data_IF_437596781901
#
_entry.id   IF_437596781901
#
_cell.length_a   1.000
_cell.length_b   1.000
_cell.length_c   1.000
_cell.angle_alpha   90.00
_cell.angle_beta   90.00
_cell.angle_gamma   90.00
#
_symmetry.space_group_name_H-M   'P 1'
#
loop_
_entity.id
_entity.type
_entity.pdbx_description
1 polymer ?
#
# COMPACT_ATOMS: atom_id res chain seq x y z
N UNK A 1 0.31 18.27 -9.03
CA UNK A 1 -0.02 19.14 -9.97
C UNK A 1 -0.10 19.29 -11.59
N UNK A 2 1.46 19.82 -11.74
CA UNK A 2 2.45 20.00 -13.10
C UNK A 2 1.50 19.01 -14.48
N UNK A 3 1.42 17.88 -13.86
CA UNK A 3 1.44 16.60 -14.53
C UNK A 3 -0.61 16.62 -15.02
N UNK A 4 -1.27 17.09 -14.12
CA UNK A 4 -2.57 17.31 -14.30
C UNK A 4 -2.49 18.47 -15.75
N UNK A 5 -2.17 19.31 -14.87
CA UNK A 5 -2.76 20.82 -15.90
C UNK A 5 -1.70 20.11 -17.22
N UNK A 6 -0.74 19.60 -17.26
CA UNK A 6 0.00 19.53 -18.81
C UNK A 6 -1.40 18.49 -19.46
N UNK A 7 -1.52 17.62 -18.80
CA UNK A 7 -3.01 16.93 -19.80
C UNK A 7 -4.79 17.30 -20.13
N UNK A 8 -4.67 18.81 -19.20
CA UNK A 8 -5.41 19.13 -18.83
C UNK A 8 -6.72 18.34 -18.24
N UNK A 9 -6.00 17.57 -17.65
CA UNK A 9 -7.28 16.94 -16.36
C UNK A 9 -8.11 17.42 -15.65
N UNK A 10 -9.36 17.39 -15.38
CA UNK A 10 -10.18 18.15 -14.44
C UNK A 10 -10.01 17.31 -13.24
N UNK A 11 -9.64 18.15 -12.20
CA UNK A 11 -9.61 17.19 -11.00
C UNK A 11 -10.81 17.95 -9.64
N UNK A 12 -11.69 16.44 -9.92
CA UNK A 12 -12.54 16.70 -9.04
C UNK A 12 -12.40 16.23 -7.70
N UNK A 13 -12.10 16.30 -6.39
CA UNK A 13 -11.95 16.45 -4.87
C UNK A 13 -13.41 16.02 -4.42
N UNK A 14 -13.31 15.20 -3.43
CA UNK A 14 -14.58 15.49 -2.24
C UNK A 14 -15.39 15.03 -3.32
N UNK A 15 -15.06 13.62 -4.34
CA UNK A 15 -16.51 13.30 -5.62
C UNK A 15 -16.15 11.40 -5.68
N UNK A 16 -16.89 11.09 -4.65
CA UNK A 16 -17.50 9.49 -4.49
C UNK A 16 -18.16 8.86 -5.51
N UNK A 17 -17.15 8.03 -6.28
CA UNK A 17 -19.07 7.30 -7.50
C UNK A 17 -20.06 6.58 -6.26
N UNK A 18 -20.55 6.63 -6.78
CA UNK A 18 -21.99 5.63 -5.77
C UNK A 18 -22.36 4.56 -6.90
N UNK A 19 -23.07 4.96 -8.10
CA UNK A 19 -23.54 4.21 -8.41
C UNK A 19 -23.04 4.38 -10.40
N UNK A 20 -23.29 3.36 -11.20
CA UNK A 20 -23.02 3.16 -12.37
C UNK A 20 -23.95 2.65 -13.49
N UNK A 21 -24.57 3.30 -14.30
CA UNK A 21 -25.25 2.58 -15.78
C UNK A 21 -24.59 2.75 -17.06
N UNK A 22 -23.96 1.32 -16.71
CA UNK A 22 -22.92 1.03 -18.71
C UNK A 22 -23.83 0.92 -19.55
N UNK A 23 -24.88 0.73 -19.42
CA UNK A 23 -26.13 0.86 -20.57
C UNK A 23 -25.96 1.96 -21.32
N UNK A 24 -26.61 3.08 -20.10
CA UNK A 24 -26.93 4.49 -20.30
C UNK A 24 -25.68 5.25 -20.44
N UNK A 25 -24.59 4.62 -20.07
CA UNK A 25 -23.25 5.41 -19.59
C UNK A 25 -22.97 6.61 -19.05
N UNK A 26 -23.65 6.25 -17.78
CA UNK A 26 -24.17 7.07 -16.44
C UNK A 26 -23.49 6.93 -15.42
N UNK A 27 -22.50 7.91 -14.80
CA UNK A 27 -22.04 7.41 -13.37
C UNK A 27 -22.72 8.39 -12.29
N UNK A 28 -23.16 8.08 -11.34
CA UNK A 28 -23.36 8.85 -10.17
C UNK A 28 -22.49 9.06 -8.79
N UNK A 29 -22.21 10.43 -8.78
CA UNK A 29 -21.42 10.82 -7.46
C UNK A 29 -22.01 11.55 -6.51
N UNK A 30 -21.31 11.23 -5.41
CA UNK A 30 -21.80 12.10 -4.41
C UNK A 30 -20.17 13.01 -4.12
N UNK A 31 -21.54 14.01 -3.79
CA UNK A 31 -20.78 15.48 -3.56
C UNK A 31 -20.79 16.07 -2.29
N UNK A 32 -20.23 16.01 -1.25
CA UNK A 32 -21.12 16.99 0.16
C UNK A 32 -22.55 16.14 0.06
N UNK A 33 -23.66 16.97 0.43
CA UNK A 33 -24.74 16.27 0.28
C UNK A 33 -25.52 15.99 -0.60
N UNK A 34 -25.14 15.98 -1.87
CA UNK A 34 -25.61 16.11 -3.32
C UNK A 34 -24.97 15.08 -4.08
N UNK A 35 -26.17 14.74 -4.82
CA UNK A 35 -26.06 13.53 -6.31
C UNK A 35 -25.34 14.34 -7.11
N UNK A 36 -24.38 13.97 -8.27
CA UNK A 36 -24.19 14.27 -9.60
C UNK A 36 -23.73 13.68 -10.57
N UNK A 37 -24.83 13.30 -11.52
CA UNK A 37 -24.71 12.50 -12.89
C UNK A 37 -24.07 13.22 -13.82
N UNK A 38 -22.67 12.42 -14.19
CA UNK A 38 -21.85 12.16 -15.50
C UNK A 38 -21.95 11.19 -16.49
N UNK A 39 -22.08 11.64 -17.26
CA UNK A 39 -21.87 10.59 -19.10
C UNK A 39 -20.86 10.36 -19.02
N UNK A 40 -20.27 9.33 -19.22
CA UNK A 40 -18.78 8.31 -19.71
C UNK A 40 -19.10 7.79 -20.76
N UNK A 41 -17.81 8.20 -21.89
CA UNK A 41 -17.34 7.11 -22.85
C UNK A 41 -16.43 5.92 -22.89
N UNK A 42 -15.43 6.67 -21.64
CA UNK A 42 -14.83 5.47 -20.81
C UNK A 42 -14.77 6.18 -19.28
N UNK A 43 -14.57 4.79 -18.37
CA UNK A 43 -14.80 4.80 -17.02
C UNK A 43 -13.73 3.71 -16.40
N UNK A 44 -12.38 4.66 -15.76
CA UNK A 44 -12.40 3.19 -14.74
C UNK A 44 -12.36 3.40 -13.36
N UNK A 45 -12.85 2.55 -12.66
CA UNK A 45 -13.50 2.63 -11.02
C UNK A 45 -12.19 1.80 -10.64
N UNK A 46 -11.80 2.27 -10.05
CA UNK A 46 -11.26 1.76 -8.25
C UNK A 46 -12.41 1.26 -7.76
N UNK A 47 -12.37 -0.03 -7.10
CA UNK A 47 -13.68 -0.29 -6.55
C UNK A 47 -13.49 0.05 -4.87
N UNK A 48 -14.23 -0.03 -4.21
CA UNK A 48 -14.32 0.21 -2.87
C UNK A 48 -13.43 -0.99 -2.05
N UNK A 49 -12.36 -1.43 -0.98
CA UNK A 49 -12.15 -1.88 -0.59
C UNK A 49 -11.80 -2.35 0.80
N UNK A 50 -12.39 -3.35 1.11
CA UNK A 50 -12.65 -3.71 2.36
C UNK A 50 -11.83 -5.15 2.96
N UNK A 51 -11.40 -5.28 4.21
CA UNK A 51 -10.69 -6.91 4.47
C UNK A 51 -11.71 -7.75 4.12
N UNK A 52 -11.13 -8.99 4.27
CA UNK A 52 -11.92 -10.19 3.62
C UNK A 52 -12.75 -10.73 4.78
N UNK A 53 -14.22 -11.04 4.74
CA UNK A 53 -15.26 -11.25 5.54
C UNK A 53 -14.56 -12.21 6.86
N UNK A 54 -13.99 -13.26 6.43
CA UNK A 54 -13.46 -14.55 7.72
C UNK A 54 -12.69 -13.26 8.58
N UNK A 55 -11.90 -12.22 8.21
CA UNK A 55 -11.21 -11.38 9.29
C UNK A 55 -12.03 -10.45 9.96
N UNK A 56 -13.32 -9.82 8.99
CA UNK A 56 -13.68 -8.66 9.67
C UNK A 56 -15.00 -9.69 10.80
N UNK A 57 -15.12 -11.09 10.30
CA UNK A 57 -15.90 -11.78 11.69
C UNK A 57 -15.32 -12.71 12.42
N UNK A 58 -13.95 -12.41 12.28
CA UNK A 58 -12.63 -12.86 13.77
C UNK A 58 -12.90 -12.26 14.19
N UNK A 59 -12.68 -12.91 15.87
CA UNK A 59 -11.90 -12.06 16.90
C UNK A 59 -10.70 -11.43 16.64
N UNK A 60 -9.95 -11.01 15.52
CA UNK A 60 -8.59 -10.61 15.26
C UNK A 60 -9.01 -9.14 14.85
N UNK A 61 -9.81 -8.68 14.07
CA UNK A 61 -10.31 -7.80 14.23
C UNK A 61 -10.60 -6.41 14.49
N UNK A 62 -10.33 -5.18 14.28
CA UNK A 62 -10.64 -3.75 14.88
C UNK A 62 -12.19 -3.82 14.21
N UNK A 63 -12.46 -2.52 15.14
CA UNK A 63 -13.85 -2.00 15.10
C UNK A 63 -14.23 -1.35 13.40
N UNK A 64 -12.89 -1.44 12.51
CA UNK A 64 -13.30 -0.93 11.26
C UNK A 64 -13.13 -2.38 10.58
N UNK A 65 -12.91 -3.27 10.91
CA UNK A 65 -13.00 -4.94 10.05
C UNK A 65 -11.16 -5.66 9.73
N UNK A 66 -10.35 -4.57 9.92
CA UNK A 66 -9.29 -4.69 9.50
C UNK A 66 -8.01 -5.57 10.88
N UNK A 67 -7.25 -6.53 10.24
CA UNK A 67 -6.40 -7.36 10.86
C UNK A 67 -6.02 -6.02 12.62
N UNK A 68 -5.96 -6.85 13.73
CA UNK A 68 -5.68 -4.84 14.72
C UNK A 68 -4.13 -6.21 14.91
N UNK A 69 -3.33 -4.94 14.73
CA UNK A 69 -2.31 -5.19 14.81
C UNK A 69 -1.31 -3.87 15.23
N UNK A 70 -0.18 -4.57 16.25
CA UNK A 70 0.89 -3.19 16.61
C UNK A 70 1.29 -2.73 16.00
N UNK A 71 1.28 -1.66 14.93
CA UNK A 71 2.46 -0.79 13.91
C UNK A 71 3.63 -1.41 13.75
N UNK A 72 4.41 -1.66 14.83
CA UNK A 72 5.59 -1.60 15.24
C UNK A 72 6.28 -3.78 14.85
N UNK A 73 5.40 -4.24 15.59
CA UNK A 73 6.11 -5.77 15.98
C UNK A 73 4.87 -6.86 15.08
N UNK A 74 3.48 -5.90 14.37
CA UNK A 74 2.75 -6.55 13.70
C UNK A 74 2.20 -7.66 13.95
N UNK A 75 2.29 -7.85 15.35
CA UNK A 75 1.97 -8.57 16.07
C UNK A 75 0.51 -8.73 16.81
N UNK A 76 -0.33 -9.45 16.84
CA UNK A 76 -2.14 -8.64 17.06
C UNK A 76 -2.10 -8.20 18.83
N UNK A 77 -3.02 -7.16 18.73
CA UNK A 77 -2.96 -6.57 19.68
C UNK A 77 -2.77 -7.15 20.88
N UNK A 78 -4.00 -8.35 21.06
CA UNK A 78 -4.50 -8.74 21.79
C UNK A 78 -4.13 -10.23 22.47
N UNK A 79 -3.83 -10.94 20.72
CA UNK A 79 -3.19 -12.04 21.33
C UNK A 79 -1.67 -12.28 20.71
N UNK A 80 -1.31 -13.07 21.17
CA UNK A 80 0.45 -12.66 21.37
C UNK A 80 1.22 -13.63 20.82
N UNK A 81 0.23 -14.59 20.02
CA UNK A 81 0.69 -15.72 18.88
C UNK A 81 0.10 -15.35 17.80
N UNK A 82 -0.04 -14.21 17.86
CA UNK A 82 -1.17 -14.30 16.41
C UNK A 82 -0.31 -13.13 15.61
N UNK A 83 -0.15 -13.24 14.27
CA UNK A 83 0.53 -11.93 13.32
C UNK A 83 -0.02 -12.12 11.85
N UNK A 84 -0.35 -10.20 11.70
CA UNK A 84 -0.50 -10.41 10.08
C UNK A 84 0.27 -9.62 9.37
N UNK A 85 0.18 -9.29 8.31
CA UNK A 85 1.17 -8.41 7.45
C UNK A 85 0.26 -8.11 6.14
N UNK A 86 0.93 -7.15 5.46
CA UNK A 86 -0.10 -6.74 4.32
C UNK A 86 -1.03 -5.81 4.01
N UNK A 87 -1.98 -5.94 3.10
CA UNK A 87 -3.36 -5.24 3.07
C UNK A 87 -4.28 -5.59 4.33
N UNK A 88 -4.06 -6.26 4.67
CA UNK A 88 -5.45 -7.21 5.56
C UNK A 88 -5.11 -6.09 7.33
N UNK A 89 -4.13 -6.06 6.94
CA UNK A 89 -3.95 -5.29 8.99
C UNK A 89 -4.20 -3.62 9.25
N UNK A 90 -4.14 -3.45 10.08
CA UNK A 90 -4.79 -2.03 10.22
C UNK A 90 -3.35 -1.26 10.73
N UNK A 91 -2.27 -1.31 9.97
CA UNK A 91 -0.79 -0.43 10.38
C UNK A 91 -0.74 0.42 9.60
N UNK A 92 -1.06 1.81 9.77
CA UNK A 92 -0.76 3.05 9.48
C UNK A 92 0.03 3.47 8.39
N UNK A 93 0.40 2.76 6.83
CA UNK A 93 0.79 2.88 6.04
C UNK A 93 0.33 2.43 4.46
N UNK A 94 0.82 2.86 3.95
CA UNK A 94 0.25 2.55 2.25
C UNK A 94 0.46 0.80 1.90
N UNK A 95 -0.76 0.30 1.64
CA UNK A 95 -1.18 -0.71 1.33
C UNK A 95 -0.36 -1.17 -0.25
N UNK A 96 1.03 -1.79 -0.24
CA UNK A 96 1.62 -1.48 -1.23
C UNK A 96 2.17 -3.24 -1.10
N UNK A 97 2.75 -3.96 -2.33
CA UNK A 97 3.73 -5.30 -2.33
C UNK A 97 5.33 -4.37 -1.65
N UNK A 98 5.32 -3.20 -1.73
CA UNK A 98 6.56 -2.69 -1.31
C UNK A 98 7.00 -3.04 0.45
N UNK A 99 5.73 -2.19 0.86
CA UNK A 99 4.90 -2.39 2.14
C UNK A 99 5.20 -3.61 2.84
N UNK A 100 4.35 -4.90 2.09
CA UNK A 100 5.02 -6.21 2.28
C UNK A 100 6.57 -6.62 2.51
N UNK A 101 7.41 -6.67 1.37
CA UNK A 101 8.65 -6.65 1.63
C UNK A 101 9.47 -6.43 2.83
N UNK A 102 8.70 -5.15 3.60
CA UNK A 102 9.42 -4.76 4.59
C UNK A 102 8.74 -5.35 5.63
N UNK A 103 7.87 -5.94 5.81
CA UNK A 103 6.58 -6.23 7.09
C UNK A 103 7.11 -7.99 6.98
N UNK A 104 7.38 -8.37 6.18
CA UNK A 104 8.04 -10.56 6.32
C UNK A 104 9.24 -10.35 7.17
N UNK A 105 10.05 -10.04 6.85
CA UNK A 105 11.36 -10.26 7.50
C UNK A 105 10.77 -9.60 9.10
N UNK A 106 9.87 -8.89 9.30
CA UNK A 106 9.60 -8.10 10.59
C UNK A 106 8.53 -9.22 11.38
N UNK A 107 7.66 -9.83 10.41
CA UNK A 107 7.00 -10.96 11.12
C UNK A 107 7.60 -12.38 11.35
N UNK A 108 8.65 -12.57 10.36
CA UNK A 108 9.53 -13.69 10.74
C UNK A 108 10.19 -13.61 11.70
N UNK A 109 11.07 -12.53 12.22
CA UNK A 109 11.86 -12.69 13.27
C UNK A 109 11.14 -12.38 14.30
N UNK A 110 10.13 -11.67 14.92
CA UNK A 110 9.02 -11.78 15.87
C UNK A 110 8.70 -13.08 16.26
N UNK A 111 7.90 -14.15 15.05
CA UNK A 111 7.58 -15.32 15.34
C UNK A 111 8.60 -16.06 15.73
N UNK A 112 9.97 -15.92 14.90
CA UNK A 112 11.34 -17.42 15.40
C UNK A 112 11.62 -16.81 16.88
N UNK A 113 11.40 -15.24 17.29
CA UNK A 113 12.04 -14.98 18.56
C UNK A 113 10.69 -15.56 19.52
N UNK A 114 9.73 -15.38 19.39
CA UNK A 114 8.46 -16.07 20.10
C UNK A 114 8.40 -17.48 20.50
N UNK A 115 8.98 -18.11 19.05
CA UNK A 115 9.09 -19.69 19.67
C UNK A 115 10.53 -19.89 20.02
N UNK A 116 11.18 -19.22 20.34
CA UNK A 116 12.34 -19.65 21.07
C UNK A 116 12.39 -18.83 22.56
N UNK A 117 11.11 -17.97 22.74
CA UNK A 117 11.76 -17.83 23.93
C UNK A 117 12.02 -16.80 24.48
N UNK A 118 12.37 -15.77 23.25
CA UNK A 118 13.23 -14.27 22.98
C UNK A 118 12.51 -13.38 23.15
N UNK A 119 12.84 -12.20 23.11
CA UNK A 119 12.39 -10.99 23.24
C UNK A 119 11.79 -10.38 21.63
N UNK A 120 10.50 -9.83 21.57
CA UNK A 120 10.30 -9.45 19.88
C UNK A 120 10.41 -8.38 19.75
N UNK A 121 12.01 -7.89 19.17
CA UNK A 121 12.51 -6.62 19.34
C UNK A 121 12.85 -5.84 17.75
N UNK A 122 11.74 -6.60 16.91
CA UNK A 122 12.19 -6.46 15.42
C UNK A 122 10.76 -5.51 15.00
N UNK A 123 10.85 -4.40 14.31
CA UNK A 123 10.02 -3.17 14.19
C UNK A 123 10.41 -2.94 12.56
N UNK A 124 8.61 -2.72 12.23
CA UNK A 124 8.43 -1.99 11.10
C UNK A 124 8.56 -0.35 11.35
N UNK A 125 8.50 0.62 10.10
CA UNK A 125 8.72 1.57 10.28
C UNK A 125 8.15 2.22 9.59
N UNK A 126 6.95 1.60 9.00
CA UNK A 126 5.70 2.29 8.09
C UNK A 126 5.77 2.25 6.59
N UNK A 127 7.11 1.78 6.54
CA UNK A 127 8.05 2.07 4.54
C UNK A 127 6.76 1.40 3.73
N UNK A 128 6.23 2.46 3.01
CA UNK A 128 5.46 1.89 1.56
C UNK A 128 6.35 2.55 0.67
N UNK A 129 6.32 1.95 -1.18
CA UNK A 129 6.82 2.94 -1.95
C UNK A 129 5.22 2.57 -2.97
N UNK A 130 5.33 3.66 -3.63
CA UNK A 130 4.28 4.20 -4.74
C UNK A 130 5.14 4.60 -5.80
N UNK A 131 5.28 3.65 -6.69
CA UNK A 131 6.12 3.95 -8.10
C UNK A 131 4.77 4.72 -9.18
N UNK A 132 3.96 5.91 -8.91
CA UNK A 132 3.52 6.30 -9.89
C UNK A 132 3.90 6.83 -11.11
N UNK A 133 2.92 6.12 -11.94
CA UNK A 133 3.68 6.47 -13.51
C UNK A 133 2.98 7.99 -14.22
N UNK A 134 3.22 8.56 -14.24
CA UNK A 134 2.95 10.10 -14.64
C UNK A 134 3.08 10.05 -15.77
N UNK A 135 3.64 9.60 -16.85
CA UNK A 135 3.79 9.38 -18.47
C UNK A 135 4.31 7.66 -19.06
N UNK A 136 3.79 7.50 -20.40
CA UNK A 136 4.87 6.33 -21.03
C UNK A 136 6.46 6.76 -20.85
N UNK A 137 7.29 5.76 -19.85
CA UNK A 137 8.46 5.91 -19.57
C UNK A 137 9.20 6.70 -18.40
N UNK A 138 7.64 7.23 -17.74
CA UNK A 138 8.78 7.93 -16.88
C UNK A 138 7.99 7.75 -15.56
N UNK A 139 8.12 7.48 -14.24
CA UNK A 139 7.70 7.04 -13.25
C UNK A 139 8.68 8.03 -11.69
N UNK A 140 7.40 8.26 -11.31
CA UNK A 140 7.88 9.04 -9.45
C UNK A 140 7.91 8.14 -8.78
N UNK A 141 9.04 7.89 -7.74
CA UNK A 141 9.30 6.56 -7.05
C UNK A 141 8.66 7.33 -5.73
N UNK A 142 7.56 7.56 -5.34
CA UNK A 142 7.41 7.86 -3.88
C UNK A 142 7.97 6.82 -3.19
N UNK A 143 8.27 7.25 -2.04
CA UNK A 143 8.89 6.26 -0.70
C UNK A 143 8.83 7.10 0.56
N UNK A 144 8.09 6.13 1.48
CA UNK A 144 7.91 6.90 2.47
C UNK A 144 7.75 5.51 3.94
N UNK A 145 7.25 6.54 5.62
CA UNK A 145 7.63 5.77 5.88
C UNK A 145 6.06 6.29 6.88
N UNK A 146 5.75 5.66 8.09
CA UNK A 146 4.62 6.40 9.11
C UNK A 146 4.94 7.64 9.30
N UNK A 147 3.62 8.00 9.39
CA UNK A 147 3.56 9.67 9.16
C UNK A 147 4.27 11.28 7.84
N UNK A 148 4.43 10.12 6.79
CA UNK A 148 4.48 10.64 5.64
C UNK A 148 5.82 11.07 5.76
N UNK A 149 7.40 10.47 6.48
CA UNK A 149 8.55 10.85 6.67
C UNK A 149 9.16 10.35 4.82
N UNK A 150 9.77 11.05 4.43
CA UNK A 150 10.53 10.61 3.29
C UNK A 150 11.54 9.50 3.69
N UNK A 151 11.10 8.59 2.85
CA UNK A 151 12.57 7.29 3.25
C UNK A 151 13.25 6.59 1.43
N UNK A 152 13.92 7.28 0.96
CA UNK A 152 14.39 7.56 -0.39
C UNK A 152 15.48 5.72 -0.40
N UNK A 153 15.18 4.67 -1.49
CA UNK A 153 16.23 4.11 -1.14
C UNK A 153 17.38 4.80 -2.15
N UNK A 154 17.40 5.37 -3.20
CA UNK A 154 18.48 5.93 -3.43
C UNK A 154 18.50 7.60 -3.42
N UNK A 155 19.85 7.95 -3.78
CA UNK A 155 20.37 9.39 -3.38
C UNK A 155 19.66 10.49 -4.47
N UNK A 156 18.51 10.22 -5.03
CA UNK A 156 18.15 11.22 -5.94
C UNK A 156 16.59 11.70 -5.74
N UNK A 157 16.58 12.72 -6.60
CA UNK A 157 15.34 13.25 -6.55
C UNK A 157 13.58 12.25 -6.80
N UNK A 158 13.21 11.84 -5.44
CA UNK A 158 11.55 10.83 -5.85
C UNK A 158 11.03 11.57 -6.22
N UNK A 159 10.66 12.96 -5.97
CA UNK A 159 9.66 13.79 -6.66
C UNK A 159 9.42 14.11 -8.15
N UNK A 160 10.09 13.95 -8.65
CA UNK A 160 10.69 13.98 -10.23
C UNK A 160 10.36 12.85 -11.13
N UNK A 161 9.63 13.36 -11.97
CA UNK A 161 9.85 12.14 -13.21
C UNK A 161 11.46 11.46 -13.35
N UNK A 162 10.92 10.03 -13.37
CA UNK A 162 12.76 9.19 -13.70
C UNK A 162 12.26 8.23 -14.69
N UNK A 163 13.15 8.25 -15.97
CA UNK A 163 13.21 6.88 -16.80
C UNK A 163 13.71 5.63 -16.46
N UNK A 164 14.63 5.86 -14.87
CA UNK A 164 15.73 4.84 -14.49
C UNK A 164 14.63 4.42 -13.65
N UNK A 165 13.46 5.18 -12.83
CA UNK A 165 12.70 4.52 -11.85
C UNK A 165 11.40 3.80 -13.04
N UNK A 166 11.61 4.15 -14.04
CA UNK A 166 10.67 3.51 -15.04
C UNK A 166 11.04 2.54 -15.33
N UNK A 167 12.38 2.31 -15.64
CA UNK A 167 12.89 0.95 -16.07
C UNK A 167 13.27 -0.15 -14.99
N UNK A 168 13.50 0.46 -13.82
CA UNK A 168 13.73 -0.49 -12.75
C UNK A 168 12.14 -0.75 -12.31
N UNK A 169 10.74 -0.41 -12.63
CA UNK A 169 9.62 -0.51 -12.12
C UNK A 169 8.87 -1.55 -13.13
N UNK A 170 9.29 -1.26 -14.46
CA UNK A 170 9.16 -1.91 -15.64
C UNK A 170 9.52 -3.40 -15.93
N UNK A 171 10.91 -3.52 -15.44
CA UNK A 171 12.00 -4.63 -15.79
C UNK A 171 12.41 -5.28 -14.50
N UNK A 172 13.17 -4.57 -13.68
CA UNK A 172 13.96 -5.01 -12.80
C UNK A 172 12.60 -5.78 -11.19
N UNK A 173 11.35 -4.70 -11.21
CA UNK A 173 10.93 -4.91 -9.92
C UNK A 173 10.23 -6.73 -10.34
N UNK A 174 9.74 -7.01 -11.21
CA UNK A 174 8.74 -8.32 -11.47
C UNK A 174 10.15 -9.36 -10.95
N UNK A 175 11.49 -9.07 -11.71
CA UNK A 175 12.19 -10.35 -11.72
C UNK A 175 12.62 -10.30 -10.08
N UNK A 176 13.00 -8.80 -9.10
CA UNK A 176 12.57 -9.09 -7.89
C UNK A 176 11.40 -9.78 -6.87
N UNK A 177 10.18 -9.71 -7.46
CA UNK A 177 9.50 -10.26 -6.65
C UNK A 177 9.00 -11.90 -7.20
N UNK A 178 9.39 -11.82 -8.48
CA UNK A 178 9.45 -13.40 -8.86
C UNK A 178 10.57 -14.63 -8.19
N UNK A 179 11.53 -13.96 -8.19
CA UNK A 179 12.79 -14.79 -8.10
C UNK A 179 13.82 -14.43 -6.57
N UNK A 180 13.23 -13.48 -5.80
CA UNK A 180 13.70 -13.16 -4.32
C UNK A 180 13.08 -12.84 -3.66
N UNK A 181 11.27 -12.00 -3.75
CA UNK A 181 10.82 -12.16 -2.38
C UNK A 181 9.69 -13.03 -2.43
N UNK A 182 8.81 -13.71 -3.16
CA UNK A 182 8.42 -14.78 -3.27
C UNK A 182 9.38 -15.97 -2.85
N UNK A 183 10.60 -15.89 -2.91
CA UNK A 183 11.00 -17.00 -2.65
C UNK A 183 11.99 -16.91 -1.05
N UNK A 184 11.74 -16.04 -0.33
CA UNK A 184 12.62 -15.70 0.85
C UNK A 184 13.80 -14.95 0.53
N UNK A 185 14.41 -14.69 -0.49
CA UNK A 185 15.71 -14.15 -0.79
C UNK A 185 16.05 -13.07 -0.81
N UNK A 186 15.52 -12.29 -0.44
CA UNK A 186 15.52 -11.19 -0.39
C UNK A 186 16.61 -10.46 0.45
N UNK A 187 17.96 -10.06 0.25
CA UNK A 187 19.14 -9.85 1.06
C UNK A 187 19.24 -8.53 0.98
N UNK A 188 18.29 -7.44 0.28
CA UNK A 188 18.57 -6.11 0.23
C UNK A 188 17.70 -5.37 1.28
N UNK A 189 17.29 -6.26 2.22
CA UNK A 189 16.29 -5.35 3.18
C UNK A 189 16.62 -6.43 4.46
N UNK A 190 17.21 -5.24 5.95
CA UNK A 190 17.24 -5.74 6.44
C UNK A 190 16.01 -5.50 7.91
N UNK A 191 15.48 -5.87 8.21
CA UNK A 191 14.81 -5.65 9.95
C UNK A 191 15.69 -4.72 10.52
N UNK A 192 14.82 -3.84 11.17
CA UNK A 192 15.52 -2.66 12.20
C UNK A 192 14.89 -3.18 14.15
N UNK A 193 15.69 -3.17 14.49
CA UNK A 193 15.53 -3.51 15.79
C UNK A 193 15.14 -2.35 17.18
N UNK A 194 14.51 -2.48 17.85
CA UNK A 194 14.67 -1.67 19.08
C UNK A 194 15.77 -1.98 20.20
#
# INVERSE_FOLDING_TARGET
>A
MKYIERYGVSLNLQSNLVAIDGAAKKAVFQQGSETVEREFDFIHVVPPQIAPEFIRSSPFADEAGWFAVDQDTLRHTEHTNVYALGDVTNAPNAKTAAAVRKQVPVVCENVLAAIAGRQQNCVYDGYGACPLTVEHGKVVLAEFGYGGKLLPTFPVDNTKPSRKAWFLKRHLMPHIYWNLMLRGRETLIKPQRR
#
